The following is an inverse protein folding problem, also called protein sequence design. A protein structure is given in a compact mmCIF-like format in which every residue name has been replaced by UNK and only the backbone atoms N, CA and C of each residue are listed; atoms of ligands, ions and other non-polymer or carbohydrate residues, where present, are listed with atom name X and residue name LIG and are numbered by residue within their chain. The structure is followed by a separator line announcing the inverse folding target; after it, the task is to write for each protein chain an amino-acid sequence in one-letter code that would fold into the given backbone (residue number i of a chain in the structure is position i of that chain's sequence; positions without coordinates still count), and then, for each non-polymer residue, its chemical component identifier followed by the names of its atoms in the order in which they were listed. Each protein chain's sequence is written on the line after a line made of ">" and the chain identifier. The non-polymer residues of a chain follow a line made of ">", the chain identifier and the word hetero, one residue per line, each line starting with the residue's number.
data_IF_757342133690
#
_entry.id   IF_757342133690
#
_cell.length_a   1.000
_cell.length_b   1.000
_cell.length_c   1.000
_cell.angle_alpha   90.00
_cell.angle_beta   90.00
_cell.angle_gamma   90.00
#
_symmetry.space_group_name_H-M   'P 1'
#
loop_
_entity.id
_entity.type
_entity.pdbx_description
1 polymer ?
#
# COMPACT_ATOMS: atom_id res chain seq x y z
N UNK A 1 45.12 15.24 -6.51
CA UNK A 1 45.91 15.21 -7.98
C UNK A 1 45.20 14.44 -9.12
N UNK A 2 43.72 14.73 -8.53
CA UNK A 2 43.09 14.12 -10.25
C UNK A 2 42.70 15.78 -10.98
N UNK A 3 42.62 16.80 -10.41
CA UNK A 3 41.62 17.80 -10.34
C UNK A 3 43.03 18.99 -12.01
N UNK A 4 43.90 18.72 -11.24
CA UNK A 4 44.64 19.74 -12.62
C UNK A 4 45.26 18.94 -13.37
N UNK A 5 44.98 17.79 -13.69
CA UNK A 5 45.43 16.87 -14.70
C UNK A 5 43.73 17.09 -15.43
N UNK A 6 42.63 16.69 -15.24
CA UNK A 6 41.60 17.32 -16.17
C UNK A 6 41.48 18.63 -16.80
N UNK A 7 41.97 19.35 -16.02
CA UNK A 7 42.00 20.70 -16.59
C UNK A 7 42.94 21.28 -18.12
N UNK A 8 43.56 20.22 -17.59
CA UNK A 8 44.86 20.58 -18.89
C UNK A 8 44.57 19.41 -20.15
N UNK A 9 43.72 18.64 -20.36
CA UNK A 9 43.30 17.37 -20.85
C UNK A 9 41.85 18.66 -21.58
N UNK A 10 41.51 19.25 -20.84
CA UNK A 10 40.17 19.63 -21.29
C UNK A 10 40.03 21.17 -21.75
N UNK A 11 41.46 21.72 -22.16
CA UNK A 11 41.84 22.75 -22.55
C UNK A 11 42.12 22.76 -23.58
N UNK A 12 43.12 21.38 -24.26
CA UNK A 12 43.37 20.98 -25.52
C UNK A 12 41.63 20.73 -26.33
N UNK A 13 41.33 20.48 -25.93
CA UNK A 13 39.84 20.72 -26.80
C UNK A 13 38.76 21.81 -26.45
N UNK A 14 38.68 22.41 -25.97
CA UNK A 14 37.59 22.94 -25.66
C UNK A 14 38.26 24.53 -25.06
N UNK A 15 37.20 25.93 -25.50
CA UNK A 15 37.30 27.47 -25.42
C UNK A 15 37.41 27.28 -23.55
N UNK A 16 38.25 28.44 -23.52
CA UNK A 16 38.14 28.36 -21.50
C UNK A 16 36.91 29.08 -20.96
N UNK A 17 36.38 29.62 -21.67
CA UNK A 17 34.39 29.52 -21.34
C UNK A 17 33.55 28.59 -21.37
N UNK A 18 33.68 26.62 -22.78
CA UNK A 18 33.29 25.43 -22.46
C UNK A 18 33.93 25.28 -21.01
N UNK A 19 35.49 25.40 -20.33
CA UNK A 19 35.36 24.81 -19.33
C UNK A 19 35.20 24.77 -18.24
N UNK A 20 34.99 26.21 -17.79
CA UNK A 20 33.96 26.87 -16.52
C UNK A 20 32.72 26.62 -16.69
N UNK A 21 31.88 26.57 -17.85
CA UNK A 21 30.49 26.37 -17.91
C UNK A 21 30.18 24.49 -17.43
N UNK A 22 31.33 23.73 -18.42
CA UNK A 22 31.02 22.58 -17.77
C UNK A 22 31.52 22.00 -16.41
N UNK A 23 32.34 22.27 -16.02
CA UNK A 23 33.00 22.47 -14.36
C UNK A 23 31.52 23.01 -13.29
N UNK A 24 31.02 23.91 -14.03
CA UNK A 24 30.02 24.25 -12.78
C UNK A 24 28.72 23.43 -13.04
N UNK A 25 28.66 22.79 -14.09
CA UNK A 25 27.22 22.30 -14.68
C UNK A 25 27.57 20.64 -13.96
N UNK A 26 28.41 20.60 -13.43
CA UNK A 26 29.03 19.33 -13.28
C UNK A 26 28.76 19.50 -11.34
N UNK A 27 29.11 20.76 -10.96
CA UNK A 27 29.03 21.06 -9.39
C UNK A 27 27.50 20.76 -9.28
N UNK A 28 26.82 21.90 -9.69
CA UNK A 28 25.05 21.53 -9.89
C UNK A 28 24.86 20.45 -10.29
N UNK A 29 24.89 19.45 -10.54
CA UNK A 29 24.45 18.06 -10.86
C UNK A 29 24.68 17.79 -9.43
N UNK A 30 26.44 17.57 -8.72
CA UNK A 30 26.63 17.09 -8.11
C UNK A 30 26.23 17.23 -6.77
N UNK A 31 25.81 18.92 -6.54
CA UNK A 31 24.74 19.44 -5.27
C UNK A 31 23.47 18.51 -5.51
N UNK A 32 22.29 18.37 -6.42
CA UNK A 32 21.28 18.06 -6.93
C UNK A 32 21.38 16.95 -6.77
N UNK A 33 21.91 15.82 -6.75
CA UNK A 33 22.34 14.51 -6.39
C UNK A 33 22.66 13.97 -5.08
N UNK A 34 22.69 15.14 -4.43
CA UNK A 34 23.18 14.74 -2.79
C UNK A 34 21.78 15.01 -2.33
N UNK A 35 20.83 13.93 -1.29
CA UNK A 35 19.98 14.27 -0.56
C UNK A 35 19.96 14.88 0.35
N UNK A 36 18.58 15.92 0.74
CA UNK A 36 18.39 17.05 1.73
C UNK A 36 18.98 16.48 2.93
N UNK A 37 19.38 15.14 3.50
CA UNK A 37 19.26 14.80 4.78
C UNK A 37 20.60 15.35 5.14
N UNK A 38 21.51 15.08 4.09
CA UNK A 38 22.93 15.33 4.36
C UNK A 38 23.87 16.86 4.51
N UNK A 39 22.58 17.91 4.65
CA UNK A 39 23.43 19.31 4.37
C UNK A 39 24.62 19.71 5.17
N UNK A 40 24.38 19.43 6.54
CA UNK A 40 25.50 19.84 7.56
C UNK A 40 26.71 19.10 7.73
N UNK A 41 27.20 18.35 7.15
CA UNK A 41 28.41 17.66 6.67
C UNK A 41 29.64 18.11 5.99
N UNK A 42 29.41 18.43 4.80
CA UNK A 42 30.61 19.50 3.94
C UNK A 42 31.04 20.54 4.37
N UNK A 43 30.31 21.49 5.39
CA UNK A 43 31.41 22.80 5.50
C UNK A 43 32.00 22.67 6.54
N UNK A 44 31.85 21.61 7.43
CA UNK A 44 33.38 21.35 8.10
C UNK A 44 34.33 20.70 8.13
N UNK A 45 34.93 19.61 6.52
CA UNK A 45 35.46 19.28 6.46
C UNK A 45 37.00 20.14 5.61
N UNK A 46 36.17 21.27 5.13
CA UNK A 46 37.31 22.35 4.15
C UNK A 46 37.72 23.07 5.12
N UNK A 47 37.99 23.06 6.45
CA UNK A 47 38.91 23.74 7.95
C UNK A 47 39.57 23.51 8.07
N UNK A 48 39.73 21.87 8.01
CA UNK A 48 41.17 21.40 8.12
C UNK A 48 41.94 20.39 8.02
N UNK A 49 42.68 20.58 6.35
CA UNK A 49 43.31 19.94 5.55
C UNK A 49 44.79 21.31 5.60
N UNK A 50 45.72 20.21 6.18
CA UNK A 50 47.39 21.43 5.84
C UNK A 50 47.67 20.84 4.87
N UNK A 51 48.16 21.56 4.37
CA UNK A 51 48.99 21.27 3.05
C UNK A 51 50.59 20.83 3.37
N UNK A 52 50.87 19.78 3.00
CA UNK A 52 52.31 18.65 2.89
C UNK A 52 51.97 18.10 1.36
N UNK A 53 53.43 18.39 0.78
CA UNK A 53 53.95 18.12 -0.46
C UNK A 53 55.01 16.69 -0.04
N UNK A 54 55.26 16.22 -1.15
CA UNK A 54 56.15 15.07 -0.79
C UNK A 54 56.26 14.03 -0.16
N UNK A 55 57.09 12.52 -0.06
CA UNK A 55 58.03 12.16 -1.36
C UNK A 55 57.89 10.60 -1.20
N UNK A 56 58.43 10.09 -2.01
CA UNK A 56 58.78 8.45 -2.03
C UNK A 56 57.82 7.61 -1.40
N UNK A 57 58.17 6.17 -2.11
CA UNK A 57 58.52 5.30 -3.25
C UNK A 57 58.64 3.52 -2.84
N UNK A 58 58.16 3.89 -4.63
CA UNK A 58 58.75 1.73 -4.31
C UNK A 58 58.14 0.74 -3.02
N UNK A 59 57.43 0.20 -3.77
CA UNK A 59 57.36 -1.66 -3.12
C UNK A 59 56.30 -2.53 -3.30
N UNK A 60 56.49 -3.38 -4.16
CA UNK A 60 55.89 -4.75 -3.78
C UNK A 60 54.29 -5.09 -4.47
N UNK A 61 54.53 -5.96 -6.14
CA UNK A 61 53.77 -7.19 -6.41
C UNK A 61 53.60 -7.61 -5.29
N UNK A 62 52.70 -8.34 -5.76
CA UNK A 62 51.89 -10.17 -6.13
C UNK A 62 50.36 -10.26 -5.65
N UNK A 63 49.95 -10.54 -6.37
CA UNK A 63 49.29 -12.08 -6.68
C UNK A 63 47.67 -11.90 -7.72
N UNK A 64 47.94 -12.59 -8.41
CA UNK A 64 46.38 -13.00 -9.18
C UNK A 64 46.12 -14.22 -9.05
N UNK A 65 44.48 -13.87 -8.77
CA UNK A 65 43.80 -15.51 -9.03
C UNK A 65 42.32 -14.73 -9.28
N UNK A 66 41.69 -14.60 -10.17
CA UNK A 66 40.90 -15.07 -11.03
C UNK A 66 39.99 -16.04 -10.26
N UNK A 67 38.84 -15.22 -9.78
CA UNK A 67 37.37 -16.28 -9.91
C UNK A 67 36.34 -15.88 -11.09
N UNK A 68 35.80 -16.71 -11.41
CA UNK A 68 34.60 -16.72 -12.57
C UNK A 68 33.36 -17.39 -11.96
N UNK A 69 32.12 -16.16 -12.47
CA UNK A 69 30.89 -16.35 -11.47
C UNK A 69 30.20 -17.32 -12.50
N UNK A 70 29.62 -18.44 -11.82
CA UNK A 70 28.56 -19.23 -12.48
C UNK A 70 26.97 -19.23 -12.39
N UNK A 71 26.57 -19.21 -13.82
CA UNK A 71 25.05 -18.49 -14.18
C UNK A 71 24.35 -19.90 -14.09
N UNK A 72 23.13 -20.50 -13.36
CA UNK A 72 22.93 -21.97 -13.62
C UNK A 72 21.59 -21.65 -14.46
N UNK A 73 21.23 -22.07 -15.76
CA UNK A 73 20.14 -22.27 -16.64
C UNK A 73 19.23 -23.29 -16.05
N UNK A 74 18.07 -23.16 -16.05
CA UNK A 74 17.00 -24.27 -15.68
C UNK A 74 16.75 -24.58 -17.04
N UNK A 75 17.15 -25.91 -17.29
CA UNK A 75 15.78 -26.60 -18.56
C UNK A 75 14.96 -27.41 -17.79
N UNK A 76 13.67 -26.94 -18.86
CA UNK A 76 12.38 -28.05 -18.90
C UNK A 76 12.41 -29.41 -19.81
N UNK A 77 12.04 -30.61 -19.42
CA UNK A 77 11.90 -31.66 -20.15
C UNK A 77 10.35 -31.97 -19.68
N UNK A 78 9.68 -33.31 -20.29
CA UNK A 78 8.64 -32.85 -20.77
C UNK A 78 7.29 -34.01 -20.32
N UNK A 79 6.27 -33.28 -20.37
CA UNK A 79 4.94 -33.54 -20.32
C UNK A 79 4.51 -35.16 -20.62
N UNK A 80 3.87 -36.17 -20.13
CA UNK A 80 3.19 -37.32 -21.03
C UNK A 80 1.54 -36.94 -21.48
N UNK A 81 0.88 -37.11 -22.50
CA UNK A 81 -0.39 -37.42 -22.56
C UNK A 81 -1.11 -38.96 -21.91
N UNK A 82 -2.40 -38.22 -21.52
CA UNK A 82 -3.59 -39.34 -21.41
C UNK A 82 -4.53 -38.71 -21.73
N UNK A 83 -5.58 -39.17 -22.64
CA UNK A 83 -6.97 -38.91 -23.27
C UNK A 83 -8.16 -39.12 -22.03
N UNK A 84 -9.27 -38.32 -22.22
CA UNK A 84 -10.93 -38.21 -21.41
C UNK A 84 -11.45 -39.73 -21.45
N UNK A 85 -12.09 -39.75 -20.52
CA UNK A 85 -13.31 -40.55 -20.57
C UNK A 85 -14.20 -40.05 -19.20
N UNK A 86 -15.40 -39.91 -19.46
CA UNK A 86 -15.98 -39.68 -18.31
C UNK A 86 -16.37 -40.14 -17.67
N UNK A 87 -16.79 -40.29 -16.09
CA UNK A 87 -18.25 -40.40 -15.73
C UNK A 87 -18.13 -39.35 -13.84
N UNK A 88 -19.40 -39.06 -13.44
CA UNK A 88 -19.99 -38.46 -12.38
C UNK A 88 -19.96 -39.73 -11.41
N UNK A 89 -19.95 -39.32 -10.75
CA UNK A 89 -20.67 -40.01 -8.85
C UNK A 89 -19.94 -39.22 -8.19
N UNK A 90 -21.22 -38.90 -7.09
CA UNK A 90 -21.34 -37.92 -5.92
C UNK A 90 -20.62 -38.86 -4.78
N UNK A 91 -19.75 -38.21 -3.83
CA UNK A 91 -19.19 -38.64 -2.18
C UNK A 91 -20.10 -38.68 -1.66
N UNK A 92 -20.48 -39.79 -0.88
CA UNK A 92 -21.64 -39.90 -0.02
C UNK A 92 -20.56 -39.93 1.57
N UNK A 93 -20.85 -39.07 2.33
CA UNK A 93 -20.49 -39.17 3.58
C UNK A 93 -20.73 -40.04 4.54
N UNK A 94 -20.07 -40.71 5.03
CA UNK A 94 -20.01 -42.19 5.79
C UNK A 94 -19.85 -41.87 7.28
N UNK A 95 -20.62 -41.76 8.53
CA UNK A 95 -20.29 -41.85 9.98
C UNK A 95 -20.21 -43.30 10.23
N UNK A 96 -19.08 -43.45 10.52
CA UNK A 96 -18.50 -44.87 11.48
C UNK A 96 -19.42 -45.01 12.82
N UNK A 97 -20.05 -46.22 13.19
CA UNK A 97 -20.10 -46.41 14.50
C UNK A 97 -19.42 -46.80 15.42
N UNK A 98 -19.85 -46.88 16.58
CA UNK A 98 -19.02 -47.08 17.76
C UNK A 98 -19.15 -48.79 18.24
N UNK A 99 -17.73 -49.59 18.16
CA UNK A 99 -17.37 -50.56 18.62
C UNK A 99 -17.76 -51.31 20.19
N UNK A 100 -18.18 -51.88 20.36
CA UNK A 100 -18.73 -52.67 21.81
C UNK A 100 -17.58 -52.95 22.48
N UNK A 101 -17.71 -53.33 23.70
CA UNK A 101 -16.11 -53.43 24.27
C UNK A 101 -16.40 -54.93 24.92
N UNK A 102 -16.05 -55.85 24.56
CA UNK A 102 -15.45 -57.34 25.32
C UNK A 102 -14.72 -57.04 27.25
N UNK A 103 -14.78 -57.41 27.91
CA UNK A 103 -14.06 -57.35 29.23
C UNK A 103 -12.67 -58.27 29.24
N UNK A 104 -12.12 -57.89 29.96
CA UNK A 104 -10.70 -58.16 30.09
C UNK A 104 -10.89 -58.16 31.64
N UNK A 105 -10.35 -59.18 32.40
CA UNK A 105 -10.13 -59.59 33.69
C UNK A 105 -8.72 -58.60 34.57
N UNK A 106 -9.34 -58.62 35.55
CA UNK A 106 -8.11 -58.37 36.39
C UNK A 106 -7.22 -58.83 37.27
N UNK A 107 -5.82 -58.46 36.99
CA UNK A 107 -5.24 -59.00 38.32
C UNK A 107 -4.29 -57.79 38.97
N UNK A 108 -3.18 -57.85 39.73
CA UNK A 108 -3.68 -57.32 40.92
C UNK A 108 -2.56 -56.26 41.36
N UNK A 109 -3.11 -54.86 41.86
CA UNK A 109 -1.86 -53.62 41.93
C UNK A 109 -0.80 -54.11 43.34
N UNK A 110 0.63 -53.54 42.69
CA UNK A 110 1.85 -53.58 43.72
C UNK A 110 1.53 -51.56 43.61
N UNK A 111 2.03 -51.44 44.81
CA UNK A 111 2.32 -50.22 45.17
C UNK A 111 3.53 -49.70 45.08
N UNK A 112 3.66 -48.53 45.12
CA UNK A 112 5.40 -47.60 45.40
C UNK A 112 5.64 -46.99 44.07
N UNK A 113 6.64 -45.88 43.98
CA UNK A 113 7.02 -44.92 44.60
C UNK A 113 6.52 -43.58 43.67
N UNK A 114 6.42 -42.94 44.84
CA UNK A 114 6.37 -41.59 44.40
C UNK A 114 7.25 -40.62 43.85
N UNK A 115 7.79 -40.30 42.57
CA UNK A 115 8.21 -39.42 41.64
C UNK A 115 7.23 -37.98 41.86
N UNK A 116 7.39 -37.29 43.02
CA UNK A 116 7.27 -35.65 43.09
C UNK A 116 7.77 -34.97 41.83
N UNK A 117 7.18 -34.90 41.00
CA UNK A 117 7.55 -33.80 39.90
C UNK A 117 6.00 -33.18 39.89
N UNK A 118 5.80 -32.16 40.73
CA UNK A 118 5.36 -31.21 40.45
C UNK A 118 5.16 -30.42 39.44
N UNK A 119 4.16 -30.55 38.47
CA UNK A 119 4.85 -29.79 37.35
C UNK A 119 3.94 -28.15 37.35
N UNK A 120 5.22 -27.80 37.54
CA UNK A 120 4.91 -25.77 38.33
C UNK A 120 4.26 -25.55 36.59
N UNK A 121 3.11 -25.21 36.57
CA UNK A 121 2.64 -24.48 35.28
C UNK A 121 3.10 -23.03 36.06
N UNK A 122 3.70 -22.54 35.54
CA UNK A 122 4.22 -20.64 35.24
C UNK A 122 3.06 -20.58 34.66
N UNK A 123 2.05 -19.29 35.13
CA UNK A 123 1.17 -18.32 34.52
C UNK A 123 1.95 -17.55 33.53
N UNK A 124 1.20 -16.98 32.44
CA UNK A 124 1.89 -16.05 31.61
C UNK A 124 2.40 -14.91 31.81
N UNK A 125 3.77 -14.81 31.57
CA UNK A 125 4.30 -13.72 32.39
C UNK A 125 3.86 -12.34 31.63
N UNK A 126 2.59 -12.20 32.39
CA UNK A 126 1.73 -10.86 31.65
C UNK A 126 0.61 -10.43 32.70
N UNK A 127 1.36 -10.51 34.00
CA UNK A 127 0.94 -9.53 35.14
C UNK A 127 2.08 -9.24 36.28
N UNK A 128 2.87 -8.26 35.51
CA UNK A 128 3.75 -7.53 36.32
C UNK A 128 3.59 -6.14 35.52
N UNK A 129 2.28 -5.69 35.48
CA UNK A 129 2.05 -4.14 35.41
C UNK A 129 3.03 -3.74 36.72
N UNK A 130 3.86 -2.64 36.41
CA UNK A 130 4.72 -1.89 37.41
C UNK A 130 3.01 -0.95 37.29
N UNK A 131 2.28 -1.11 38.98
CA UNK A 131 1.85 -0.41 39.58
C UNK A 131 2.38 0.59 39.65
N UNK A 132 2.83 1.50 38.46
CA UNK A 132 3.50 2.59 38.99
C UNK A 132 1.65 3.15 40.06
N UNK A 133 2.43 4.06 41.06
CA UNK A 133 1.61 4.28 42.03
C UNK A 133 1.16 5.71 41.49
N UNK A 134 -0.29 5.55 40.59
CA UNK A 134 -0.43 6.65 40.07
C UNK A 134 -1.62 7.27 41.35
N UNK A 135 -0.68 8.43 42.22
CA UNK A 135 -1.70 9.23 43.05
C UNK A 135 -2.98 9.32 42.67
N UNK A 136 -4.03 9.26 43.22
CA UNK A 136 -5.23 9.79 42.50
C UNK A 136 -5.51 11.58 42.41
N UNK A 137 -5.21 11.85 41.05
CA UNK A 137 -5.51 12.92 40.69
C UNK A 137 -6.83 13.23 40.92
N UNK A 138 -7.34 13.13 42.25
CA UNK A 138 -9.28 13.71 42.31
C UNK A 138 -8.98 14.35 42.36
N UNK A 139 -8.59 15.38 41.00
CA UNK A 139 -9.22 16.84 40.77
C UNK A 139 -10.18 16.70 39.40
N UNK A 140 -11.59 16.93 38.86
CA UNK A 140 -12.02 16.61 37.77
C UNK A 140 -11.06 18.05 37.04
N UNK A 141 -10.08 17.75 36.28
CA UNK A 141 -9.56 18.95 35.47
C UNK A 141 -10.80 19.35 34.10
N UNK A 142 -11.39 20.20 34.44
CA UNK A 142 -12.53 20.70 33.51
C UNK A 142 -11.78 20.57 32.01
N UNK A 143 -11.90 19.31 31.35
CA UNK A 143 -10.96 19.18 30.16
C UNK A 143 -12.27 20.37 28.93
N UNK A 144 -11.80 21.06 28.46
CA UNK A 144 -12.44 21.74 27.34
C UNK A 144 -11.69 21.53 25.98
N UNK A 145 -12.40 20.73 24.77
CA UNK A 145 -11.80 20.82 23.64
C UNK A 145 -11.58 21.42 22.78
N UNK A 146 -10.00 21.20 21.97
CA UNK A 146 -9.68 22.16 21.05
C UNK A 146 -10.40 22.99 20.11
N UNK A 147 -10.05 23.72 19.58
CA UNK A 147 -10.99 24.42 18.49
C UNK A 147 -10.74 23.61 17.43
N UNK A 148 -11.60 24.00 16.49
CA UNK A 148 -11.36 23.47 14.87
C UNK A 148 -10.61 24.43 14.62
N UNK A 149 -10.09 25.90 14.48
CA UNK A 149 -9.37 26.53 13.78
C UNK A 149 -7.99 25.86 14.00
N UNK A 150 -7.17 25.28 14.85
CA UNK A 150 -6.39 24.26 14.60
C UNK A 150 -5.87 23.54 13.71
N UNK A 151 -7.31 23.11 13.20
CA UNK A 151 -6.94 22.44 11.71
C UNK A 151 -7.54 23.42 10.46
N UNK A 152 -6.86 23.08 9.28
CA UNK A 152 -6.82 23.42 7.74
C UNK A 152 -8.11 23.41 7.78
N UNK A 153 -8.42 24.47 6.67
CA UNK A 153 -9.76 24.23 5.93
C UNK A 153 -9.64 23.55 4.53
N UNK A 154 -11.04 23.26 4.09
CA UNK A 154 -11.07 22.43 3.28
C UNK A 154 -10.68 23.26 1.70
N UNK A 155 -10.62 22.48 0.82
CA UNK A 155 -10.08 23.40 -0.42
C UNK A 155 -11.22 22.95 -1.35
N UNK A 156 -11.02 24.17 -2.02
CA UNK A 156 -12.25 24.18 -2.82
C UNK A 156 -12.29 23.16 -4.27
N UNK A 157 -13.43 22.75 -4.08
CA UNK A 157 -13.93 21.46 -5.15
C UNK A 157 -14.19 21.73 -6.49
N UNK A 158 -13.60 21.81 -7.32
CA UNK A 158 -14.50 21.93 -8.74
C UNK A 158 -15.21 21.21 -9.71
N UNK A 159 -16.32 21.36 -9.07
CA UNK A 159 -17.31 20.54 -9.17
C UNK A 159 -17.89 20.99 -10.93
N UNK A 160 -17.97 21.60 -11.56
CA UNK A 160 -18.29 22.15 -13.38
C UNK A 160 -17.25 21.42 -13.77
N UNK A 161 -15.66 21.60 -13.59
CA UNK A 161 -14.72 21.31 -14.81
C UNK A 161 -15.17 19.92 -14.26
N UNK A 162 -15.26 18.97 -13.22
CA UNK A 162 -15.21 17.67 -13.02
C UNK A 162 -16.47 17.23 -13.78
N UNK A 163 -17.44 17.55 -13.50
CA UNK A 163 -18.81 16.93 -14.25
C UNK A 163 -18.88 16.86 -15.85
N UNK A 164 -17.76 18.02 -16.35
CA UNK A 164 -17.49 18.46 -17.64
C UNK A 164 -16.49 17.22 -18.40
N UNK A 165 -15.17 16.81 -17.53
CA UNK A 165 -14.31 15.96 -17.84
C UNK A 165 -14.88 14.60 -17.78
N UNK A 166 -15.87 14.31 -16.56
CA UNK A 166 -16.93 12.89 -16.32
C UNK A 166 -17.76 12.83 -17.76
N UNK A 167 -18.46 13.22 -17.99
CA UNK A 167 -18.92 13.31 -19.51
C UNK A 167 -18.52 12.88 -20.72
N UNK A 168 -16.97 13.76 -20.71
CA UNK A 168 -16.27 12.77 -21.38
C UNK A 168 -15.56 11.79 -21.48
N UNK A 169 -15.18 11.33 -20.40
CA UNK A 169 -14.90 9.84 -20.10
C UNK A 169 -15.67 8.74 -20.23
N UNK A 170 -17.07 9.51 -19.60
CA UNK A 170 -18.39 8.12 -20.06
C UNK A 170 -18.41 8.21 -21.38
N UNK A 171 -18.57 8.70 -22.35
CA UNK A 171 -18.22 8.90 -23.72
C UNK A 171 -17.27 7.87 -24.57
N UNK A 172 -16.32 8.06 -24.06
CA UNK A 172 -15.07 7.39 -24.08
C UNK A 172 -14.82 5.81 -23.42
N UNK A 173 -15.40 5.87 -22.33
CA UNK A 173 -15.52 4.35 -21.83
C UNK A 173 -17.08 3.65 -22.77
N UNK A 174 -18.30 4.43 -23.02
CA UNK A 174 -18.62 3.66 -23.71
C UNK A 174 -18.39 3.08 -25.40
N UNK A 175 -17.21 3.93 -25.84
CA UNK A 175 -16.71 3.82 -27.31
C UNK A 175 -15.81 2.42 -26.90
N UNK A 176 -14.95 2.82 -26.30
CA UNK A 176 -13.87 1.10 -25.84
C UNK A 176 -14.53 0.33 -25.19
N UNK A 177 -15.91 0.26 -25.04
CA UNK A 177 -17.09 -1.25 -24.74
C UNK A 177 -17.03 -1.35 -26.12
N UNK A 178 -17.57 -0.66 -27.09
CA UNK A 178 -18.06 -1.07 -28.00
C UNK A 178 -16.78 -1.46 -29.00
N UNK A 179 -15.52 -1.16 -28.96
CA UNK A 179 -14.48 -1.43 -29.83
C UNK A 179 -14.34 -2.69 -29.54
N UNK A 180 -14.51 -3.63 -27.92
CA UNK A 180 -14.19 -4.62 -27.59
C UNK A 180 -15.54 -5.42 -27.41
N UNK A 181 -16.15 -5.15 -28.39
CA UNK A 181 -17.69 -5.89 -28.90
C UNK A 181 -18.62 -6.23 -27.75
N UNK A 182 -18.66 -5.45 -26.50
CA UNK A 182 -19.89 -4.70 -25.09
C UNK A 182 -20.21 -4.04 -25.47
N UNK A 183 -21.89 -4.69 -25.72
CA UNK A 183 -22.43 -2.50 -25.85
C UNK A 183 -22.98 -2.61 -24.46
N UNK A 184 -22.53 -1.52 -23.81
CA UNK A 184 -22.80 -0.99 -22.27
C UNK A 184 -22.91 0.69 -22.07
N UNK A 185 -24.13 0.85 -21.35
CA UNK A 185 -24.32 2.52 -21.48
C UNK A 185 -24.24 3.32 -20.06
N UNK A 186 -23.69 4.27 -19.75
CA UNK A 186 -23.44 4.74 -18.81
C UNK A 186 -24.56 5.57 -18.26
N UNK A 187 -24.84 4.50 -17.46
CA UNK A 187 -26.19 4.96 -16.44
C UNK A 187 -26.71 6.24 -15.52
N UNK A 188 -25.01 6.23 -14.61
CA UNK A 188 -24.93 7.43 -13.61
C UNK A 188 -23.97 7.75 -13.56
N UNK A 189 -23.67 9.01 -12.89
CA UNK A 189 -22.12 9.21 -12.77
C UNK A 189 -22.20 9.69 -11.74
N UNK A 190 -21.19 9.61 -10.73
CA UNK A 190 -20.93 10.21 -9.25
C UNK A 190 -19.22 10.96 -9.47
N UNK A 191 -19.19 11.74 -9.05
CA UNK A 191 -17.95 12.68 -9.13
C UNK A 191 -17.75 12.92 -7.50
N UNK A 192 -16.76 11.96 -6.98
CA UNK A 192 -16.20 12.06 -5.80
C UNK A 192 -14.68 13.19 -5.63
N UNK A 193 -14.33 13.17 -4.63
CA UNK A 193 -13.25 14.07 -4.32
C UNK A 193 -11.54 13.73 -5.24
N UNK A 194 -11.57 12.50 -4.92
CA UNK A 194 -10.42 11.96 -5.39
C UNK A 194 -10.65 10.69 -6.89
N UNK A 195 -11.88 10.29 -6.54
CA UNK A 195 -12.05 9.43 -8.05
C UNK A 195 -13.61 9.92 -8.69
N UNK A 196 -14.00 9.22 -9.89
CA UNK A 196 -15.46 9.29 -10.45
C UNK A 196 -16.07 7.75 -10.30
N UNK A 197 -16.83 7.66 -10.17
CA UNK A 197 -18.13 6.48 -10.19
C UNK A 197 -19.01 6.40 -11.38
N UNK A 198 -18.68 5.80 -12.50
CA UNK A 198 -19.46 5.59 -13.67
C UNK A 198 -20.54 4.14 -13.09
N UNK A 199 -21.79 4.04 -13.36
CA UNK A 199 -22.15 3.19 -13.23
C UNK A 199 -22.78 2.54 -14.82
N UNK A 200 -22.56 1.16 -14.92
CA UNK A 200 -22.70 1.20 -16.26
C UNK A 200 -24.13 0.01 -16.52
N UNK A 201 -24.78 -0.07 -17.61
CA UNK A 201 -26.00 -1.11 -17.57
C UNK A 201 -25.43 -1.71 -18.65
N UNK A 202 -25.48 -3.25 -18.23
CA UNK A 202 -24.96 -4.02 -18.60
C UNK A 202 -25.80 -5.07 -19.71
N UNK A 203 -25.92 -5.10 -20.89
CA UNK A 203 -26.89 -5.95 -21.39
C UNK A 203 -27.14 -7.26 -20.87
N UNK A 204 -28.24 -7.88 -21.17
CA UNK A 204 -29.15 -9.24 -20.79
C UNK A 204 -27.94 -10.35 -21.18
N UNK A 205 -27.36 -11.00 -20.09
CA UNK A 205 -26.10 -12.26 -20.26
C UNK A 205 -25.02 -11.86 -20.50
N UNK A 206 -24.44 -10.41 -20.37
CA UNK A 206 -22.87 -10.56 -20.39
C UNK A 206 -22.35 -10.73 -18.96
N UNK A 207 -21.34 -11.35 -18.93
CA UNK A 207 -20.71 -12.16 -17.69
C UNK A 207 -19.87 -10.61 -17.10
N UNK A 208 -19.84 -10.63 -15.45
CA UNK A 208 -19.20 -9.33 -15.12
C UNK A 208 -17.82 -9.45 -15.52
N UNK A 209 -17.40 -10.56 -15.33
CA UNK A 209 -15.89 -11.03 -15.55
C UNK A 209 -14.77 -10.54 -16.77
N UNK A 210 -16.12 -10.39 -17.78
CA UNK A 210 -15.55 -9.81 -19.00
C UNK A 210 -15.39 -8.61 -18.68
N UNK A 211 -16.29 -7.54 -18.22
CA UNK A 211 -16.06 -6.42 -18.23
C UNK A 211 -14.21 -6.24 -17.05
N UNK A 212 -14.43 -6.95 -15.59
CA UNK A 212 -13.44 -6.72 -14.86
C UNK A 212 -12.23 -7.13 -15.32
N UNK A 213 -12.08 -7.81 -16.67
CA UNK A 213 -10.64 -8.27 -17.48
C UNK A 213 -10.59 -7.28 -18.02
N UNK A 214 -11.14 -5.98 -18.30
CA UNK A 214 -10.56 -4.78 -19.78
C UNK A 214 -10.79 -3.61 -18.04
N UNK A 215 -10.37 -4.15 -17.58
CA UNK A 215 -9.50 -2.73 -16.15
C UNK A 215 -7.98 -2.40 -16.55
N UNK A 216 -7.07 -3.15 -17.04
CA UNK A 216 -6.39 -2.13 -17.80
C UNK A 216 -6.04 -1.75 -19.20
N UNK A 217 -7.06 -2.12 -19.84
CA UNK A 217 -7.29 -1.76 -21.07
C UNK A 217 -8.15 -0.72 -21.45
N UNK A 218 -8.78 -0.46 -20.02
CA UNK A 218 -10.04 0.65 -20.16
C UNK A 218 -8.53 1.85 -19.29
N UNK A 219 -8.21 1.47 -18.23
CA UNK A 219 -6.99 2.31 -17.80
C UNK A 219 -6.18 3.19 -19.05
N UNK A 220 -5.65 2.39 -19.87
CA UNK A 220 -4.88 2.93 -20.84
C UNK A 220 -5.90 3.87 -21.97
N UNK A 221 -7.17 3.24 -22.48
CA UNK A 221 -8.05 4.21 -22.99
C UNK A 221 -8.70 5.67 -22.03
N UNK A 222 -8.52 5.93 -20.85
CA UNK A 222 -8.69 6.70 -20.35
C UNK A 222 -7.79 7.64 -20.11
N UNK A 223 -6.38 6.95 -19.95
CA UNK A 223 -5.07 7.67 -19.84
C UNK A 223 -5.13 7.73 -18.20
N UNK A 224 -5.86 6.69 -17.30
CA UNK A 224 -5.50 6.99 -16.06
C UNK A 224 -4.29 6.12 -15.48
N UNK A 225 -3.87 5.97 -14.39
CA UNK A 225 -2.81 5.19 -13.88
C UNK A 225 -3.61 3.77 -13.28
N UNK A 226 -4.74 3.92 -12.97
CA UNK A 226 -5.97 2.29 -13.08
C UNK A 226 -7.29 3.03 -13.16
N UNK A 227 -7.94 1.77 -13.35
CA UNK A 227 -9.82 1.62 -13.33
C UNK A 227 -9.68 0.89 -12.41
N UNK A 228 -11.12 0.81 -11.46
CA UNK A 228 -11.49 -0.48 -10.42
C UNK A 228 -13.05 -0.59 -11.00
N UNK A 229 -13.21 -1.94 -10.80
CA UNK A 229 -14.65 -2.08 -11.66
C UNK A 229 -15.20 -3.18 -10.12
N UNK A 230 -16.05 -2.43 -9.79
CA UNK A 230 -16.74 -2.35 -8.89
C UNK A 230 -17.99 -3.77 -9.18
N UNK A 231 -17.54 -4.90 -7.81
CA UNK A 231 -18.83 -5.69 -7.71
C UNK A 231 -20.71 -5.19 -8.50
N UNK A 232 -21.21 -6.02 -8.76
CA UNK A 232 -22.62 -5.80 -9.68
C UNK A 232 -23.39 -5.30 -8.06
N UNK A 233 -24.55 -3.73 -8.62
CA UNK A 233 -24.77 -3.13 -7.45
C UNK A 233 -26.09 -4.04 -7.05
N UNK A 234 -26.45 -4.83 -6.05
CA UNK A 234 -27.61 -5.50 -5.42
C UNK A 234 -28.61 -4.90 -5.97
N UNK A 235 -29.63 -5.78 -6.88
CA UNK A 235 -31.15 -5.39 -7.23
C UNK A 235 -31.14 -4.46 -8.63
N UNK A 236 -29.91 -4.18 -9.38
CA UNK A 236 -29.83 -3.70 -10.63
C UNK A 236 -28.60 -4.68 -11.21
N UNK A 237 -28.97 -4.20 -12.90
CA UNK A 237 -27.99 -5.24 -13.72
C UNK A 237 -26.74 -4.50 -13.98
N UNK A 238 -26.07 -3.78 -12.79
CA UNK A 238 -25.04 -2.95 -13.42
C UNK A 238 -23.80 -3.00 -12.63
N UNK A 239 -22.63 -2.52 -13.02
CA UNK A 239 -21.17 -2.39 -12.64
C UNK A 239 -21.03 -0.93 -12.30
N UNK A 240 -20.36 -0.96 -11.55
CA UNK A 240 -19.36 0.58 -11.34
C UNK A 240 -18.27 0.05 -11.74
N UNK A 241 -17.87 1.66 -12.21
CA UNK A 241 -16.41 1.27 -12.85
C UNK A 241 -15.94 2.84 -11.64
N UNK A 242 -14.80 2.41 -10.79
CA UNK A 242 -14.22 4.16 -10.16
C UNK A 242 -12.80 4.32 -11.34
N UNK A 243 -13.24 5.80 -12.14
CA UNK A 243 -11.53 6.13 -12.74
C UNK A 243 -11.12 7.29 -11.58
N UNK A 244 -10.01 7.04 -11.40
CA UNK A 244 -9.47 8.65 -10.48
C UNK A 244 -9.47 10.21 -11.56
N UNK A 245 -9.68 10.87 -10.55
CA UNK A 245 -9.98 12.40 -10.78
C UNK A 245 -8.82 12.51 -11.41
N UNK A 246 -8.42 13.91 -12.68
CA UNK A 246 -7.40 14.15 -12.89
C UNK A 246 -6.63 15.59 -12.04
N UNK A 247 -7.90 15.78 -11.17
CA UNK A 247 -7.70 16.77 -10.06
C UNK A 247 -8.17 16.33 -9.06
N UNK A 248 -7.38 15.75 -8.09
CA UNK A 248 -7.87 15.29 -6.87
C UNK A 248 -7.85 16.20 -6.04
N UNK A 249 -8.62 16.31 -5.27
CA UNK A 249 -9.34 17.39 -3.52
C UNK A 249 -8.97 16.43 -2.63
N UNK A 250 -8.20 17.04 -1.35
CA UNK A 250 -7.48 16.61 -0.41
C UNK A 250 -8.63 16.63 0.36
N UNK A 251 -9.32 15.58 1.03
CA UNK A 251 -10.19 15.43 2.00
C UNK A 251 -9.63 15.93 3.68
N UNK A 252 -9.94 17.09 4.19
CA UNK A 252 -9.31 17.51 5.10
C UNK A 252 -10.01 17.29 6.80
N UNK A 253 -9.22 16.95 7.60
CA UNK A 253 -10.07 16.75 9.35
C UNK A 253 -10.98 17.83 9.27
N UNK A 254 -10.37 18.79 9.03
CA UNK A 254 -11.86 19.83 9.54
C UNK A 254 -13.19 20.06 8.83
N UNK A 255 -13.30 19.79 7.39
CA UNK A 255 -14.58 19.01 6.59
C UNK A 255 -15.14 18.00 7.23
N UNK A 256 -14.49 16.84 7.74
CA UNK A 256 -15.32 15.67 8.29
C UNK A 256 -16.00 15.90 9.63
N UNK A 257 -14.76 17.11 10.60
CA UNK A 257 -16.17 17.17 11.76
C UNK A 257 -16.87 18.17 11.69
N UNK A 258 -17.02 18.76 10.63
CA UNK A 258 -18.04 19.76 10.85
C UNK A 258 -19.22 18.96 9.99
N UNK A 259 -19.12 18.40 8.81
CA UNK A 259 -19.94 17.62 8.46
C UNK A 259 -20.85 16.59 9.17
N UNK A 260 -20.11 15.86 9.73
CA UNK A 260 -20.08 14.50 10.46
C UNK A 260 -20.89 14.90 11.80
N UNK A 261 -20.84 16.07 12.21
CA UNK A 261 -21.41 16.47 13.81
C UNK A 261 -22.38 15.97 14.18
N UNK A 262 -23.25 16.07 13.25
CA UNK A 262 -24.63 15.63 14.34
C UNK A 262 -24.67 14.45 14.84
N UNK A 263 -24.26 13.64 13.17
CA UNK A 263 -24.05 11.70 13.42
C UNK A 263 -22.81 11.83 14.35
N UNK A 264 -21.74 12.28 14.70
CA UNK A 264 -20.61 11.68 15.56
C UNK A 264 -20.63 12.00 17.14
N UNK A 265 -22.22 13.52 17.35
CA UNK A 265 -22.56 13.71 18.57
C UNK A 265 -23.37 12.24 19.13
N UNK A 266 -23.71 11.57 18.60
CA UNK A 266 -24.87 10.55 19.32
C UNK A 266 -23.56 9.44 19.24
N UNK A 267 -22.19 9.18 19.03
CA UNK A 267 -21.03 8.42 19.02
C UNK A 267 -20.62 8.30 20.42
N UNK A 268 -20.12 7.34 21.06
CA UNK A 268 -19.55 7.89 22.46
C UNK A 268 -17.97 7.39 21.90
N UNK A 269 -17.77 6.96 20.84
CA UNK A 269 -16.42 7.20 20.22
C UNK A 269 -15.99 7.33 18.56
N UNK A 270 -16.56 8.29 18.47
CA UNK A 270 -16.37 8.34 16.80
C UNK A 270 -14.97 8.31 16.48
N UNK A 271 -14.95 7.71 15.01
CA UNK A 271 -14.09 7.14 14.16
C UNK A 271 -14.01 8.30 12.82
N UNK A 272 -13.44 9.24 12.47
CA UNK A 272 -14.11 9.40 11.19
C UNK A 272 -12.92 9.11 10.54
N UNK A 273 -13.38 8.34 9.04
CA UNK A 273 -12.53 7.47 8.41
C UNK A 273 -12.28 8.15 7.01
N UNK A 274 -13.14 9.16 6.89
CA UNK A 274 -12.69 10.13 5.03
C UNK A 274 -14.16 10.17 4.83
N UNK A 275 -14.53 10.25 3.23
CA UNK A 275 -15.37 10.84 2.47
C UNK A 275 -15.36 9.34 1.70
N UNK A 276 -16.76 9.07 1.31
CA UNK A 276 -17.25 7.80 -0.04
C UNK A 276 -16.68 8.41 -0.94
N UNK A 277 -16.93 7.62 -2.28
CA UNK A 277 -17.18 8.25 -4.00
C UNK A 277 -17.58 9.38 -4.14
N UNK A 278 -18.76 9.46 -3.34
CA UNK A 278 -20.02 10.56 -3.91
C UNK A 278 -19.94 11.49 -2.94
N UNK A 279 -18.70 11.34 -2.18
CA UNK A 279 -18.02 12.87 -1.32
C UNK A 279 -18.69 12.91 0.27
N UNK A 280 -19.88 11.83 0.62
CA UNK A 280 -20.40 12.07 2.10
C UNK A 280 -19.20 11.61 2.96
N UNK A 281 -19.63 12.71 4.37
CA UNK A 281 -18.48 11.96 5.15
C UNK A 281 -18.71 10.58 5.36
N UNK A 282 -18.18 10.00 6.10
CA UNK A 282 -17.74 8.83 6.57
C UNK A 282 -17.58 8.42 8.24
N UNK A 283 -18.06 9.09 8.91
CA UNK A 283 -17.93 8.45 10.58
C UNK A 283 -18.56 7.13 10.91
N UNK A 284 -17.67 6.63 12.23
CA UNK A 284 -18.38 5.15 12.53
C UNK A 284 -17.87 5.17 14.14
N UNK A 285 -18.84 4.66 14.75
CA UNK A 285 -18.94 4.17 16.15
C UNK A 285 -17.92 3.11 16.61
N UNK A 286 -16.50 3.25 17.37
CA UNK A 286 -15.92 2.14 17.59
C UNK A 286 -16.72 1.89 18.76
N UNK A 287 -16.93 2.00 19.46
CA UNK A 287 -17.88 0.95 20.47
C UNK A 287 -19.07 0.00 19.91
N UNK A 288 -19.00 0.36 18.70
CA UNK A 288 -19.47 -1.12 17.61
C UNK A 288 -19.22 -1.57 16.89
N UNK A 289 -17.70 -1.59 17.30
CA UNK A 289 -16.34 -2.54 16.25
C UNK A 289 -15.33 -2.08 17.21
N UNK A 290 -15.24 -2.93 18.33
CA UNK A 290 -14.48 -2.95 19.70
C UNK A 290 -13.05 -2.56 19.18
N UNK A 291 -12.79 -3.62 17.85
CA UNK A 291 -11.42 -3.99 17.64
C UNK A 291 -11.23 -3.61 15.81
N UNK A 292 -10.57 -2.65 15.65
CA UNK A 292 -10.16 -2.80 13.84
C UNK A 292 -9.10 -3.01 13.18
N UNK A 293 -8.83 -3.42 12.35
CA UNK A 293 -7.41 -3.71 11.83
C UNK A 293 -7.00 -2.64 11.01
N UNK A 294 -6.03 -2.54 10.94
CA UNK A 294 -5.02 -1.45 9.66
C UNK A 294 -3.73 -1.76 9.18
N UNK A 295 -4.12 -2.58 7.86
CA UNK A 295 -3.04 -3.27 6.91
C UNK A 295 -2.26 -2.38 5.87
#
# INVERSE_FOLDING_TARGET
>A
MFGAWTGIVLTEKFSQVGVIILSISLLIAGWLMCPLSDLSRPLLRFASAPMSVASAGVGLLRRRAAWKPQRTTVSVGPEPDRDDDHDADTVPFRVNPPAAMEPVEADPVEEDEEDDRSIRINPPATLSLHTADAEPEDQPRSYSLPPLDLLEHAEDFPYELLAKKARIAAATLEKTFEEFGLNIKVSEIDTGPVVTQFELELEPGLRVNKVTALEDDLAIALRVPSVRVVAPIPGKNTVGVEVPNEKQVMVRLKELLVASRVQSDEMRLPLFLGKDVSGHSLAVDMCKMPHLLIA
#
